data_IF_261766258769
#
_entry.id   IF_261766258769
#
_cell.length_a   1.000
_cell.length_b   1.000
_cell.length_c   1.000
_cell.angle_alpha   90.00
_cell.angle_beta   90.00
_cell.angle_gamma   90.00
#
_symmetry.space_group_name_H-M   'P 1'
#
loop_
_entity.id
_entity.type
_entity.pdbx_description
1 polymer ?
#
# COMPACT_ATOMS: atom_id res chain seq x y z
N UNK A 1 5.69 -19.27 -7.73
CA UNK A 1 4.56 -19.55 -6.80
C UNK A 1 4.98 -18.83 -5.67
N UNK A 2 4.60 -17.49 -5.48
CA UNK A 2 4.74 -16.54 -4.74
C UNK A 2 3.24 -15.75 -4.66
N UNK A 3 2.53 -15.82 -5.49
CA UNK A 3 1.28 -15.35 -5.01
C UNK A 3 0.39 -16.03 -4.75
N UNK A 4 -0.32 -15.95 -3.48
CA UNK A 4 -1.78 -16.22 -2.82
C UNK A 4 -0.76 -17.39 -1.63
N UNK A 5 0.18 -16.70 -1.11
CA UNK A 5 1.06 -17.32 0.29
C UNK A 5 1.17 -16.42 1.29
N UNK A 6 0.01 -15.86 2.43
CA UNK A 6 0.09 -14.96 3.41
C UNK A 6 0.75 -15.83 4.68
N UNK A 7 1.99 -14.85 4.70
CA UNK A 7 3.33 -15.21 6.03
C UNK A 7 4.40 -14.50 5.13
N UNK A 8 5.35 -14.71 6.46
CA UNK A 8 6.48 -13.39 6.21
C UNK A 8 7.04 -13.40 5.10
N UNK A 9 7.06 -14.95 4.36
CA UNK A 9 7.85 -14.77 3.51
C UNK A 9 7.09 -14.01 2.08
N UNK A 10 5.90 -13.39 2.12
CA UNK A 10 5.43 -12.41 1.08
C UNK A 10 4.86 -11.10 1.98
N UNK A 11 5.44 -10.91 3.12
CA UNK A 11 4.99 -9.71 3.69
C UNK A 11 4.75 -8.55 2.82
N UNK A 12 5.72 -8.18 1.81
CA UNK A 12 6.00 -6.96 1.04
C UNK A 12 4.70 -6.97 0.54
N UNK A 13 4.41 -8.10 -0.11
CA UNK A 13 3.35 -7.75 -1.21
C UNK A 13 1.32 -7.61 -0.57
N UNK A 14 2.05 -7.11 0.70
CA UNK A 14 0.22 -6.97 1.11
C UNK A 14 -0.27 -5.42 1.64
N UNK A 15 -0.91 -5.06 0.96
CA UNK A 15 -1.68 -3.52 1.21
C UNK A 15 -2.88 -3.78 1.72
N UNK A 16 -3.47 -2.84 1.87
CA UNK A 16 -4.60 -2.16 2.50
C UNK A 16 -5.61 -1.05 2.06
N UNK A 17 -7.01 -1.29 1.38
CA UNK A 17 -7.56 0.01 0.93
C UNK A 17 -8.26 0.44 2.10
N UNK A 18 -7.92 2.07 2.26
CA UNK A 18 -9.12 2.66 3.48
C UNK A 18 -9.63 3.47 3.23
N UNK A 19 -10.52 3.82 3.51
CA UNK A 19 -11.26 5.26 3.48
C UNK A 19 -10.40 5.87 3.94
N UNK A 20 -10.51 7.46 2.78
CA UNK A 20 -9.77 8.59 3.30
C UNK A 20 -11.14 9.63 2.50
N UNK A 21 -11.30 10.38 3.44
CA UNK A 21 -12.41 11.51 3.32
C UNK A 21 -13.73 11.37 2.22
N UNK A 22 -13.70 11.19 0.86
CA UNK A 22 -14.73 11.19 0.48
C UNK A 22 -14.35 10.02 -0.83
N UNK A 23 -13.39 9.19 -0.33
CA UNK A 23 -12.38 8.50 -1.31
C UNK A 23 -11.29 7.60 -0.22
N UNK A 24 -10.26 7.11 -1.07
CA UNK A 24 -9.93 5.98 -0.06
C UNK A 24 -8.16 6.52 -0.25
N UNK A 25 -7.60 5.75 0.17
CA UNK A 25 -5.81 5.63 0.32
C UNK A 25 -5.64 4.18 0.76
N UNK A 26 -4.25 3.88 -0.13
CA UNK A 26 -3.50 2.87 0.29
C UNK A 26 -2.70 2.57 1.32
N UNK A 27 -2.66 1.34 2.27
CA UNK A 27 -1.59 1.41 3.44
C UNK A 27 -0.94 0.09 3.37
N UNK A 28 0.33 0.51 3.73
CA UNK A 28 1.49 -0.86 3.68
C UNK A 28 1.18 -0.85 5.68
N UNK A 29 0.70 -2.04 5.98
CA UNK A 29 0.36 -2.27 7.16
C UNK A 29 -0.17 -3.84 7.37
N UNK A 30 0.89 -5.11 6.75
CA UNK A 30 0.59 -6.39 6.64
C UNK A 30 -0.09 -6.87 8.03
N UNK A 31 -1.23 -8.05 7.82
CA UNK A 31 -1.48 -8.84 9.04
C UNK A 31 -1.24 -10.00 8.79
N UNK A 32 -0.44 -10.30 8.26
CA UNK A 32 -0.03 -11.98 7.79
C UNK A 32 1.14 -12.25 9.07
N UNK A 33 1.84 -11.40 9.30
CA UNK A 33 3.02 -11.88 9.96
C UNK A 33 3.01 -11.33 11.39
N UNK A 34 2.66 -11.95 12.55
CA UNK A 34 2.58 -10.96 13.80
C UNK A 34 3.70 -11.25 14.81
N UNK A 35 4.84 -11.84 13.94
CA UNK A 35 6.05 -11.44 14.56
C UNK A 35 7.01 -10.99 13.63
N UNK A 36 6.97 -10.73 12.86
CA UNK A 36 7.84 -9.54 12.17
C UNK A 36 7.79 -8.10 12.06
N UNK A 37 8.69 -7.35 11.99
CA UNK A 37 8.87 -6.04 12.13
C UNK A 37 8.88 -5.21 11.05
N UNK A 38 7.91 -3.96 11.19
CA UNK A 38 7.73 -3.33 9.80
C UNK A 38 6.66 -2.45 9.93
N UNK A 39 7.58 -0.95 9.48
CA UNK A 39 6.61 0.15 9.77
C UNK A 39 5.08 0.00 9.09
N UNK A 40 4.10 0.55 9.98
CA UNK A 40 3.22 0.81 9.17
C UNK A 40 2.73 2.06 8.76
N UNK A 41 2.78 2.07 7.18
CA UNK A 41 2.28 3.78 7.17
C UNK A 41 1.60 3.78 5.45
N UNK A 42 1.36 5.31 5.17
CA UNK A 42 0.68 5.14 4.02
C UNK A 42 1.17 5.34 3.30
N UNK A 43 0.57 5.40 1.78
CA UNK A 43 1.64 5.21 0.63
C UNK A 43 0.96 6.52 0.05
N UNK A 44 2.20 6.99 0.00
CA UNK A 44 1.99 8.46 -1.01
C UNK A 44 2.96 8.85 -2.21
N UNK A 45 3.18 9.78 -2.75
CA UNK A 45 3.72 9.88 -3.91
C UNK A 45 5.13 10.85 -3.16
N UNK A 46 6.31 9.82 -3.35
CA UNK A 46 7.24 10.69 -3.15
C UNK A 46 8.21 11.66 -4.68
N UNK A 47 7.86 12.75 -4.53
CA UNK A 47 8.64 13.35 -5.41
C UNK A 47 10.54 13.41 -5.61
N UNK A 48 11.07 12.65 -6.89
CA UNK A 48 12.59 12.88 -6.81
C UNK A 48 12.49 13.52 -8.61
N UNK A 49 13.74 13.53 -8.96
CA UNK A 49 14.40 14.21 -9.86
C UNK A 49 14.03 13.32 -11.20
N UNK A 50 13.10 11.78 -10.91
CA UNK A 50 13.11 11.01 -11.94
C UNK A 50 11.66 10.48 -12.25
N UNK A 51 10.77 11.61 -11.49
CA UNK A 51 9.27 11.12 -11.24
C UNK A 51 8.52 11.03 -9.59
N UNK A 52 7.72 10.56 -9.98
CA UNK A 52 6.60 10.63 -8.67
C UNK A 52 6.25 9.04 -8.28
N UNK A 53 7.74 8.25 -7.86
CA UNK A 53 7.19 6.89 -7.46
C UNK A 53 5.93 6.80 -6.31
N UNK A 54 5.40 6.05 -6.27
CA UNK A 54 4.76 5.30 -4.85
C UNK A 54 5.85 5.05 -3.82
N UNK A 55 5.33 5.67 -2.49
CA UNK A 55 6.65 5.21 -0.97
C UNK A 55 5.89 5.51 -0.28
N UNK A 56 6.42 4.69 1.03
CA UNK A 56 6.09 5.00 2.26
C UNK A 56 6.07 6.13 2.74
N UNK A 57 5.20 7.36 3.08
CA UNK A 57 5.14 8.44 3.91
C UNK A 57 4.18 8.60 4.83
N UNK A 58 4.07 9.60 5.19
CA UNK A 58 3.07 10.24 6.42
C UNK A 58 1.97 11.40 5.18
N UNK A 59 2.04 11.18 4.20
CA UNK A 59 1.13 11.68 3.34
C UNK A 59 0.55 10.96 2.83
N UNK A 60 -0.73 10.41 2.81
CA UNK A 60 -1.44 9.61 1.78
C UNK A 60 -1.49 10.30 0.52
N UNK A 61 -1.71 9.28 -0.39
CA UNK A 61 -2.01 9.69 -1.85
C UNK A 61 -3.67 9.36 -2.32
N UNK A 62 -4.39 10.26 -2.12
CA UNK A 62 -5.59 10.32 -1.90
C UNK A 62 -5.82 9.53 -3.40
N UNK A 63 -6.96 8.26 -3.97
CA UNK A 63 -7.12 7.54 -4.79
C UNK A 63 -8.50 7.41 -5.10
N UNK A 64 -9.32 6.93 -6.29
CA UNK A 64 -10.26 6.47 -6.46
C UNK A 64 -9.80 5.25 -7.64
N UNK A 65 -11.35 4.15 -7.30
CA UNK A 65 -10.60 3.05 -8.82
C UNK A 65 -11.87 3.64 -9.51
N UNK A 66 -11.66 4.12 -10.59
CA UNK A 66 -12.57 3.79 -11.82
C UNK A 66 -12.41 2.12 -12.10
N UNK A 67 -13.60 1.58 -12.74
CA UNK A 67 -13.42 -0.11 -13.33
C UNK A 67 -13.14 0.68 -14.74
N UNK A 68 -12.24 0.20 -15.56
CA UNK A 68 -12.04 -0.58 -17.32
C UNK A 68 -13.22 -1.14 -17.08
N UNK A 69 -13.72 -0.76 -18.21
CA UNK A 69 -14.86 -1.85 -19.25
C UNK A 69 -14.03 -2.54 -20.00
N UNK A 70 -14.09 -3.59 -20.19
CA UNK A 70 -13.14 -5.08 -20.51
C UNK A 70 -13.86 -5.12 -21.75
#
# INVERSE_FOLDING_TARGET
>A
PLRNNPGSQTISNWFKIEKYEDAYKMVYCPSVCNYCNYPCSDIGIYQDQYGNPLALTSEPYKVQFQRVQS
#
